data_IF_474825315784
#
_entry.id   IF_474825315784
#
_cell.length_a   1.000
_cell.length_b   1.000
_cell.length_c   1.000
_cell.angle_alpha   90.00
_cell.angle_beta   90.00
_cell.angle_gamma   90.00
#
_symmetry.space_group_name_H-M   'P 1'
#
loop_
_entity.id
_entity.type
_entity.pdbx_description
1 polymer ?
#
# COMPACT_ATOMS: atom_id res chain seq x y z
N UNK A 1 -42.40 -4.43 -9.47
CA UNK A 1 -41.85 -3.80 -8.01
C UNK A 1 -40.74 -4.02 -7.54
N UNK A 2 -39.61 -4.62 -8.35
CA UNK A 2 -38.80 -5.42 -7.25
C UNK A 2 -37.16 -4.90 -7.99
N UNK A 3 -37.13 -3.71 -8.48
CA UNK A 3 -36.23 -3.38 -8.52
C UNK A 3 -35.20 -2.47 -7.70
N UNK A 4 -35.99 -1.82 -6.21
CA UNK A 4 -35.72 -1.19 -5.77
C UNK A 4 -34.65 -2.04 -4.16
N UNK A 5 -35.24 -3.67 -4.44
CA UNK A 5 -34.27 -4.36 -3.07
C UNK A 5 -33.00 -4.71 -3.58
N UNK A 6 -32.35 -4.65 -4.83
CA UNK A 6 -31.16 -5.01 -5.46
C UNK A 6 -30.54 -4.02 -5.07
N UNK A 7 -30.89 -2.52 -5.43
CA UNK A 7 -29.97 -1.37 -4.98
C UNK A 7 -29.78 -1.08 -3.88
N UNK A 8 -30.59 -1.38 -2.70
CA UNK A 8 -30.46 -1.35 -1.15
C UNK A 8 -29.63 -2.58 -0.78
N UNK A 9 -29.68 -3.84 -1.43
CA UNK A 9 -28.55 -4.64 -1.22
C UNK A 9 -27.21 -4.67 -1.39
N UNK A 10 -27.05 -3.50 -2.51
CA UNK A 10 -25.73 -3.47 -2.98
C UNK A 10 -25.56 -2.17 -1.99
N UNK A 11 -26.10 -1.43 -1.60
CA UNK A 11 -25.74 -0.46 -0.54
C UNK A 11 -25.49 -0.50 0.51
N UNK A 12 -26.24 -1.70 1.44
CA UNK A 12 -26.02 -2.44 2.34
C UNK A 12 -24.45 -3.42 2.57
N UNK A 13 -23.98 -3.39 1.70
CA UNK A 13 -22.45 -4.28 1.32
C UNK A 13 -21.38 -3.29 1.53
N UNK A 14 -21.91 -1.82 1.27
CA UNK A 14 -20.70 -1.08 1.67
C UNK A 14 -20.62 -1.27 2.81
N UNK A 15 -19.77 -2.00 3.83
CA UNK A 15 -19.30 -1.47 4.75
C UNK A 15 -17.66 -0.64 4.36
N UNK A 16 -18.02 0.36 4.80
CA UNK A 16 -16.94 1.35 4.64
C UNK A 16 -15.43 0.64 5.01
N UNK A 17 -14.82 0.71 4.25
CA UNK A 17 -13.45 -0.51 3.98
C UNK A 17 -12.63 0.94 4.40
N UNK A 18 -12.60 1.66 5.48
CA UNK A 18 -12.23 2.79 6.39
C UNK A 18 -11.19 2.22 7.67
N UNK A 19 -10.40 3.07 7.86
CA UNK A 19 -9.09 2.85 9.00
C UNK A 19 -8.61 3.94 9.64
N UNK A 20 -8.45 4.18 10.79
CA UNK A 20 -7.28 4.73 11.36
C UNK A 20 -6.97 4.19 12.42
N UNK A 21 -5.36 4.46 11.97
CA UNK A 21 -4.09 3.71 13.14
C UNK A 21 -3.36 4.86 13.58
N UNK A 22 -2.99 5.05 14.75
CA UNK A 22 -2.08 6.08 15.31
C UNK A 22 -0.99 5.22 16.02
N UNK A 23 0.19 5.27 16.05
CA UNK A 23 1.72 4.92 16.32
C UNK A 23 2.43 5.98 17.28
N UNK A 24 2.79 6.10 18.63
CA UNK A 24 3.33 6.29 19.55
C UNK A 24 4.71 5.82 19.86
N UNK A 25 5.61 6.02 19.47
CA UNK A 25 7.15 5.40 20.07
C UNK A 25 8.07 6.86 20.94
N UNK A 26 8.85 6.38 21.46
CA UNK A 26 10.24 7.06 21.63
C UNK A 26 10.27 8.13 20.74
N UNK A 27 10.39 7.84 19.28
CA UNK A 27 11.32 8.00 17.96
C UNK A 27 9.92 8.94 17.24
N UNK A 28 9.09 8.41 17.52
CA UNK A 28 7.98 8.50 15.88
C UNK A 28 6.58 8.91 16.72
N UNK A 29 6.13 9.90 15.91
CA UNK A 29 4.41 9.77 16.29
C UNK A 29 3.61 9.69 14.53
N UNK A 30 2.95 8.84 14.48
CA UNK A 30 2.09 9.05 13.30
C UNK A 30 1.16 8.21 13.02
N UNK A 31 0.27 9.03 12.25
CA UNK A 31 -1.36 8.11 12.37
C UNK A 31 -1.51 8.64 11.09
N UNK A 32 -2.20 7.58 10.63
CA UNK A 32 -2.42 6.95 9.21
C UNK A 32 -3.75 6.83 9.33
N UNK A 33 -4.68 7.54 8.03
CA UNK A 33 -6.15 7.25 8.27
C UNK A 33 -6.19 6.85 6.35
N UNK A 34 -7.09 5.68 6.26
CA UNK A 34 -7.03 5.00 4.40
C UNK A 34 -8.41 4.63 4.68
N UNK A 35 -8.94 4.60 3.24
CA UNK A 35 -10.32 4.46 2.90
C UNK A 35 -9.97 3.90 1.41
N UNK A 36 -10.44 2.25 1.14
CA UNK A 36 -9.97 1.71 0.24
C UNK A 36 -11.37 1.69 -1.57
N UNK A 37 -12.25 2.38 -0.96
CA UNK A 37 -13.19 2.48 -1.46
C UNK A 37 -12.93 4.06 -2.24
N UNK A 38 -11.79 4.81 -2.28
CA UNK A 38 -11.28 6.24 -2.17
C UNK A 38 -11.20 6.67 -3.66
N UNK A 39 -11.27 7.99 -3.78
CA UNK A 39 -11.14 8.50 -5.38
C UNK A 39 -9.59 8.99 -5.59
N UNK A 40 -8.75 8.23 -5.12
CA UNK A 40 -7.33 8.84 -4.74
C UNK A 40 -6.64 10.19 -4.09
N UNK A 41 -7.28 10.75 -3.29
CA UNK A 41 -7.49 11.75 -2.14
C UNK A 41 -5.98 11.25 -1.65
N UNK A 42 -5.03 12.52 -1.30
CA UNK A 42 -4.15 12.21 -0.29
C UNK A 42 -3.61 13.36 0.31
N UNK A 43 -3.05 13.50 1.75
CA UNK A 43 -3.00 14.48 2.41
C UNK A 43 -1.83 13.94 3.03
N UNK A 44 -0.61 14.00 2.73
CA UNK A 44 0.87 13.32 3.78
C UNK A 44 1.51 14.41 3.76
N UNK A 45 2.40 13.99 5.45
CA UNK A 45 2.94 15.06 5.60
C UNK A 45 3.98 14.52 6.30
N UNK A 46 5.07 13.76 6.19
CA UNK A 46 6.20 13.04 7.01
C UNK A 46 7.24 13.63 7.16
N UNK A 47 7.47 14.37 6.68
CA UNK A 47 8.46 15.28 7.14
C UNK A 47 9.60 14.92 6.46
N UNK A 48 9.29 13.43 5.25
CA UNK A 48 10.19 13.09 4.08
C UNK A 48 9.74 13.49 2.85
N UNK A 49 10.28 14.70 2.59
CA UNK A 49 9.34 14.72 0.50
C UNK A 49 9.66 13.72 -0.29
N UNK A 50 10.17 13.29 -0.55
CA UNK A 50 10.39 11.93 -1.61
C UNK A 50 9.50 11.03 -0.93
N UNK A 51 9.79 10.44 0.02
CA UNK A 51 8.30 9.52 0.63
C UNK A 51 6.70 10.23 0.58
N UNK A 52 6.57 11.38 0.70
CA UNK A 52 5.38 11.88 0.70
C UNK A 52 4.91 11.86 -0.60
N UNK A 53 5.76 12.22 -1.78
CA UNK A 53 5.64 12.09 -2.97
C UNK A 53 5.46 10.63 -3.85
N UNK A 54 6.34 9.29 -3.12
CA UNK A 54 5.78 8.20 -3.16
C UNK A 54 4.41 7.93 -2.67
N UNK A 55 3.87 7.94 -1.78
CA UNK A 55 2.96 7.94 -0.72
C UNK A 55 1.90 8.63 -1.62
N UNK A 56 1.96 9.49 -2.31
CA UNK A 56 1.18 10.19 -3.13
C UNK A 56 0.38 9.30 -4.32
N UNK A 57 1.91 8.99 -4.83
CA UNK A 57 1.30 7.60 -5.79
C UNK A 57 0.64 6.62 -5.74
N UNK A 58 0.95 6.06 -4.69
CA UNK A 58 0.05 5.06 -3.82
C UNK A 58 -1.23 5.63 -3.60
N UNK A 59 -1.73 6.11 -3.32
CA UNK A 59 -3.55 7.26 -3.25
C UNK A 59 -3.49 7.34 -4.44
N UNK A 60 -3.17 7.66 -5.16
CA UNK A 60 -3.54 8.59 -6.67
C UNK A 60 -3.41 7.12 -7.64
N UNK A 61 -2.88 5.98 -7.42
CA UNK A 61 -3.04 4.89 -8.88
C UNK A 61 -3.58 3.52 -7.91
N UNK A 62 -3.83 3.52 -7.02
CA UNK A 62 -4.63 3.01 -6.05
C UNK A 62 -6.16 3.08 -6.22
N UNK A 63 -6.10 4.41 -6.23
CA UNK A 63 -7.78 5.09 -5.69
C UNK A 63 -7.90 4.77 -4.46
N UNK A 64 -7.38 4.94 -3.66
CA UNK A 64 -7.18 4.99 -2.18
C UNK A 64 -7.44 6.33 -1.40
N UNK A 65 -8.50 6.82 -0.60
CA UNK A 65 -7.98 8.30 -0.03
C UNK A 65 -6.98 7.83 1.24
N UNK A 66 -5.82 8.57 1.29
CA UNK A 66 -4.60 8.59 2.32
C UNK A 66 -4.58 9.65 2.95
N UNK A 67 -4.63 9.86 4.50
CA UNK A 67 -4.05 10.50 4.93
C UNK A 67 -2.91 10.36 5.91
N UNK A 68 -2.08 11.02 6.19
CA UNK A 68 -0.27 10.45 6.61
C UNK A 68 -0.18 11.56 7.77
N UNK A 69 0.30 11.79 8.95
CA UNK A 69 0.84 12.39 9.62
C UNK A 69 1.80 11.87 10.57
N UNK A 70 3.23 12.29 10.27
CA UNK A 70 4.20 11.83 11.00
C UNK A 70 5.14 12.98 11.71
N UNK A 71 5.71 12.36 12.91
CA UNK A 71 6.95 13.66 13.54
C UNK A 71 7.62 12.24 13.70
N UNK A 72 8.49 12.47 13.44
CA UNK A 72 9.65 11.48 13.71
C UNK A 72 10.94 12.04 13.95
N UNK A 73 12.58 11.60 14.17
CA UNK A 73 13.59 12.25 14.56
C UNK A 73 14.59 12.51 13.55
N UNK A 74 13.47 12.44 12.52
CA UNK A 74 14.48 13.45 11.24
C UNK A 74 15.76 13.68 11.34
N UNK A 75 16.50 14.66 12.82
CA UNK A 75 17.77 14.59 13.04
C UNK A 75 18.56 14.12 13.30
N UNK A 76 18.15 12.30 12.99
CA UNK A 76 19.22 11.49 13.27
C UNK A 76 19.53 11.03 12.07
N UNK A 77 18.72 10.32 10.88
CA UNK A 77 18.14 9.95 9.97
C UNK A 77 16.81 9.80 9.58
N UNK A 78 16.00 9.08 8.22
CA UNK A 78 14.98 8.88 8.25
C UNK A 78 14.13 8.21 8.10
N UNK A 79 15.06 6.89 8.62
CA UNK A 79 15.21 5.58 8.99
C UNK A 79 13.31 5.16 9.73
N UNK A 80 13.92 5.49 11.04
CA UNK A 80 12.49 5.05 11.76
C UNK A 80 11.34 5.65 11.12
N UNK A 81 11.58 7.15 10.77
CA UNK A 81 10.41 7.47 10.23
C UNK A 81 9.58 6.75 8.60
N UNK A 82 10.55 6.60 8.52
CA UNK A 82 9.93 5.62 7.08
C UNK A 82 9.87 4.46 7.19
N UNK A 83 10.29 3.82 8.08
CA UNK A 83 9.59 2.14 8.47
C UNK A 83 8.96 2.37 9.14
N UNK A 84 7.97 3.23 10.68
CA UNK A 84 7.18 3.66 11.26
C UNK A 84 5.93 3.90 10.25
N UNK A 85 6.07 4.57 9.01
CA UNK A 85 5.32 5.10 8.45
C UNK A 85 4.22 3.91 7.44
N UNK A 86 5.72 2.87 6.80
CA UNK A 86 5.32 1.83 6.73
C UNK A 86 4.74 0.53 7.20
N UNK A 87 5.09 0.50 8.60
CA UNK A 87 4.19 -0.42 9.89
C UNK A 87 2.84 0.31 10.07
N UNK A 88 2.31 1.21 10.14
CA UNK A 88 1.27 1.96 10.18
C UNK A 88 0.16 2.11 8.99
N UNK A 89 0.98 2.16 8.01
CA UNK A 89 -0.20 2.12 7.06
C UNK A 89 -0.20 0.59 6.95
N UNK A 90 0.61 -0.50 6.66
CA UNK A 90 0.44 -1.85 7.37
C UNK A 90 -1.07 -2.24 7.85
N UNK A 91 -0.57 -1.37 8.89
CA UNK A 91 -1.62 -2.10 10.10
C UNK A 91 -3.11 -1.72 9.66
N UNK A 92 -3.13 0.08 9.10
CA UNK A 92 -4.11 0.58 8.44
C UNK A 92 -5.05 -0.30 7.14
N UNK A 93 -3.98 -0.68 6.51
CA UNK A 93 -4.85 -1.66 5.25
C UNK A 93 -5.13 -2.55 5.74
N UNK A 94 -4.51 -3.39 6.66
CA UNK A 94 -4.92 -4.75 7.44
C UNK A 94 -6.49 -4.72 8.05
N UNK A 95 -6.62 -3.62 8.77
CA UNK A 95 -7.72 -3.06 9.60
C UNK A 95 -8.97 -2.71 8.46
N UNK A 96 -8.44 -2.19 7.40
CA UNK A 96 -9.52 -1.73 5.95
C UNK A 96 -10.19 -2.97 5.35
N UNK A 97 -9.39 -3.30 5.39
CA UNK A 97 -9.29 -5.02 4.56
C UNK A 97 -10.65 -5.90 5.32
N UNK A 98 -10.25 -6.11 6.61
CA UNK A 98 -11.18 -6.54 7.41
C UNK A 98 -10.78 -8.37 7.80
N UNK A 99 -12.31 -8.90 7.32
CA UNK A 99 -11.84 -10.38 7.22
C UNK A 99 -11.68 -11.03 6.08
N UNK A 100 -11.43 -10.04 4.76
CA UNK A 100 -10.82 -10.13 3.36
C UNK A 100 -12.01 -11.08 2.59
N UNK A 101 -13.67 -11.32 2.91
CA UNK A 101 -14.33 -12.08 2.02
C UNK A 101 -14.66 -10.81 0.93
N UNK A 102 -14.92 -12.11 0.21
CA UNK A 102 -15.50 -11.13 -1.39
C UNK A 102 -14.18 -10.45 -2.34
N UNK A 103 -13.01 -9.77 -1.53
CA UNK A 103 -11.96 -9.29 -2.46
C UNK A 103 -10.97 -10.31 -3.84
N UNK A 104 -10.69 -9.84 -4.71
CA UNK A 104 -10.09 -10.70 -5.79
C UNK A 104 -8.68 -11.60 -4.72
N UNK A 105 -8.01 -10.55 -4.08
CA UNK A 105 -6.73 -11.26 -2.80
C UNK A 105 -5.96 -11.76 -3.97
N UNK A 106 -5.87 -11.54 -4.85
CA UNK A 106 -4.26 -11.53 -5.39
C UNK A 106 -4.57 -10.24 -6.68
N UNK A 107 -3.20 -9.56 -6.70
CA UNK A 107 -3.12 -8.50 -7.55
C UNK A 107 -1.74 -8.05 -7.81
N UNK A 108 -1.57 -7.45 -9.67
CA UNK A 108 -0.39 -7.40 -9.86
C UNK A 108 -0.63 -6.10 -11.04
N UNK A 109 0.56 -5.47 -11.18
CA UNK A 109 0.72 -4.67 -11.92
C UNK A 109 2.16 -4.33 -12.86
N UNK A 110 2.64 -4.04 -13.85
CA UNK A 110 3.40 -3.66 -14.99
C UNK A 110 3.38 -2.07 -14.92
N UNK A 111 4.26 -1.24 -14.39
CA UNK A 111 4.16 0.09 -14.82
C UNK A 111 5.90 0.65 -14.84
N UNK A 112 5.66 1.10 -16.10
CA UNK A 112 6.49 2.12 -16.73
C UNK A 112 6.78 3.29 -16.52
N UNK A 113 8.15 4.06 -16.21
CA UNK A 113 8.04 5.27 -16.57
C UNK A 113 9.41 5.73 -17.20
N UNK A 114 9.59 6.72 -18.63
CA UNK A 114 10.28 6.30 -19.44
C UNK A 114 11.37 4.72 -20.04
N UNK A 115 12.32 4.88 -19.22
CA UNK A 115 13.25 3.64 -19.50
C UNK A 115 13.02 2.76 -18.32
N UNK A 116 12.48 3.17 -17.28
CA UNK A 116 12.42 2.11 -16.11
C UNK A 116 11.01 1.40 -16.10
N UNK A 117 10.80 0.24 -15.81
CA UNK A 117 9.70 -0.79 -15.47
C UNK A 117 9.88 -1.92 -14.29
N UNK A 118 8.98 -1.61 -13.56
CA UNK A 118 8.74 -2.32 -12.25
C UNK A 118 7.30 -3.51 -12.34
N UNK A 119 7.57 -4.84 -11.62
CA UNK A 119 6.41 -5.60 -11.63
C UNK A 119 6.30 -5.58 -10.54
N UNK A 120 5.27 -5.72 -9.65
CA UNK A 120 4.28 -6.00 -8.30
C UNK A 120 3.72 -6.53 -8.50
N UNK A 121 3.53 -7.99 -7.44
CA UNK A 121 2.56 -8.91 -7.56
C UNK A 121 1.98 -8.68 -5.70
N UNK A 122 1.10 -8.87 -5.76
CA UNK A 122 0.62 -8.99 -3.82
C UNK A 122 -0.44 -9.89 -3.61
N UNK A 123 -0.54 -11.22 -2.66
CA UNK A 123 -1.43 -11.43 -2.74
C UNK A 123 -1.66 -11.27 -0.37
N UNK A 124 -3.33 -11.12 -0.43
CA UNK A 124 -3.58 -10.96 0.96
C UNK A 124 -3.62 -11.97 1.19
N UNK A 125 -2.36 -12.50 1.90
CA UNK A 125 -2.50 -14.09 2.65
C UNK A 125 -3.03 -14.29 3.93
N UNK A 126 -2.65 -13.29 4.25
CA UNK A 126 -2.59 -13.50 5.79
C UNK A 126 -1.31 -13.90 6.72
N UNK A 127 -0.16 -13.54 5.99
CA UNK A 127 0.87 -14.16 6.08
C UNK A 127 2.11 -13.20 5.39
N UNK A 128 2.56 -12.71 6.54
CA UNK A 128 4.00 -10.99 5.90
C UNK A 128 5.11 -12.50 5.10
N UNK A 129 5.38 -11.94 4.14
CA UNK A 129 6.38 -12.21 3.02
C UNK A 129 7.16 -10.95 2.40
N UNK A 130 8.44 -10.79 2.41
CA UNK A 130 8.63 -9.33 1.20
C UNK A 130 9.65 -10.63 0.32
N UNK A 131 9.53 -10.31 -1.13
CA UNK A 131 10.41 -11.04 -1.58
C UNK A 131 10.82 -9.25 -2.65
N UNK A 132 12.28 -8.70 -2.58
CA UNK A 132 12.21 -7.81 -3.12
C UNK A 132 14.09 -7.42 -3.56
N UNK A 133 13.60 -7.64 -5.01
CA UNK A 133 14.73 -7.23 -6.42
C UNK A 133 14.84 -6.44 -6.77
N UNK A 134 14.76 -4.83 -6.20
CA UNK A 134 15.38 -3.88 -6.84
C UNK A 134 16.94 -3.57 -6.75
N UNK A 135 17.65 -3.10 -7.21
CA UNK A 135 18.50 -2.34 -7.55
C UNK A 135 18.60 -1.39 -8.08
N UNK A 136 18.79 -0.37 -7.14
CA UNK A 136 18.41 1.12 -7.51
C UNK A 136 20.13 1.94 -8.29
N UNK A 137 20.12 2.44 -9.51
CA UNK A 137 21.43 3.10 -9.90
C UNK A 137 22.22 3.97 -9.17
N UNK A 138 21.35 4.14 -7.87
CA UNK A 138 21.98 5.68 -7.04
C UNK A 138 21.15 5.14 -5.62
N UNK A 139 22.61 4.96 -4.51
CA UNK A 139 22.21 4.92 -3.09
C UNK A 139 21.56 6.09 -3.10
N UNK A 140 21.18 7.16 -3.34
CA UNK A 140 20.69 8.43 -3.28
C UNK A 140 19.41 9.03 -4.49
N UNK A 141 18.31 9.29 -3.51
CA UNK A 141 17.12 10.01 -4.34
C UNK A 141 16.99 11.61 -4.05
N UNK A 142 17.53 12.59 -4.50
CA UNK A 142 18.15 13.56 -3.71
C UNK A 142 18.74 13.21 -2.13
N UNK A 143 17.89 13.93 -1.49
CA UNK A 143 18.27 13.48 -0.10
C UNK A 143 17.80 11.76 0.68
N UNK A 144 16.72 11.47 -0.05
CA UNK A 144 16.37 9.94 0.34
C UNK A 144 17.18 8.98 0.25
N UNK A 145 17.68 8.51 1.24
CA UNK A 145 18.04 6.99 0.94
C UNK A 145 17.19 5.94 0.55
N UNK A 146 17.71 5.45 -0.81
CA UNK A 146 17.23 4.65 -1.04
C UNK A 146 17.08 2.92 -0.42
N UNK A 147 17.62 2.51 0.09
CA UNK A 147 17.86 1.73 0.95
C UNK A 147 16.48 1.39 1.62
N UNK A 148 15.91 2.28 1.95
CA UNK A 148 14.72 3.01 3.14
C UNK A 148 13.23 2.49 2.55
N UNK A 149 13.75 2.51 0.80
CA UNK A 149 12.27 1.77 0.17
C UNK A 149 12.02 0.52 0.87
N UNK A 150 13.11 -0.43 0.57
CA UNK A 150 12.91 -1.87 1.34
C UNK A 150 12.44 -1.94 2.81
N UNK A 151 13.27 -0.83 3.74
CA UNK A 151 12.39 -0.79 4.79
C UNK A 151 11.04 -0.24 5.28
N UNK A 152 10.57 0.51 4.66
CA UNK A 152 9.40 0.67 3.70
C UNK A 152 8.65 -0.59 3.93
N UNK A 153 8.23 -1.20 2.33
CA UNK A 153 7.89 -2.39 2.46
C UNK A 153 8.06 -3.26 3.37
N UNK A 154 9.14 -3.95 3.77
CA UNK A 154 9.51 -4.27 4.71
C UNK A 154 8.21 -4.42 6.04
N UNK A 155 8.61 -2.72 6.58
CA UNK A 155 7.45 -2.51 8.16
C UNK A 155 5.97 -2.75 7.21
N UNK A 156 5.34 -2.21 5.80
CA UNK A 156 4.27 -2.32 5.11
C UNK A 156 3.93 -4.02 6.03
N UNK A 157 4.27 -4.73 4.88
CA UNK A 157 4.29 -6.15 4.54
C UNK A 157 3.98 -7.01 6.08
N UNK A 158 4.83 -6.67 7.37
CA UNK A 158 4.88 -7.80 8.39
C UNK A 158 3.41 -7.02 9.19
N UNK A 159 3.05 -5.82 8.80
CA UNK A 159 1.95 -5.00 9.57
C UNK A 159 0.52 -5.34 8.37
N UNK A 160 0.78 -5.41 7.31
CA UNK A 160 -0.55 -5.41 6.34
C UNK A 160 -1.11 -7.31 6.22
N UNK A 161 0.13 -8.31 6.85
CA UNK A 161 0.04 -9.29 6.68
C UNK A 161 0.02 -9.79 5.17
N UNK A 162 0.56 -9.55 4.66
CA UNK A 162 0.50 -9.80 2.87
C UNK A 162 2.03 -10.54 2.73
N UNK A 163 1.86 -10.82 1.64
CA UNK A 163 3.24 -11.35 0.62
C UNK A 163 3.14 -10.47 -0.38
N UNK A 164 4.15 -9.65 -0.57
CA UNK A 164 4.53 -8.90 -2.10
C UNK A 164 5.96 -9.35 -2.42
N UNK A 165 5.65 -9.21 -3.75
CA UNK A 165 7.09 -9.80 -4.77
C UNK A 165 7.06 -7.81 -5.18
N UNK A 166 7.94 -7.78 -5.07
CA UNK A 166 8.83 -6.27 -5.90
C UNK A 166 9.71 -6.85 -6.87
N UNK A 167 9.95 -6.13 -8.17
CA UNK A 167 10.78 -6.42 -9.10
C UNK A 167 10.73 -5.23 -9.90
N UNK A 168 12.61 -4.53 -10.18
CA UNK A 168 12.58 -3.61 -10.86
C UNK A 168 13.20 -4.66 -12.49
N UNK A 169 12.68 -4.45 -13.49
CA UNK A 169 13.26 -4.98 -14.48
C UNK A 169 13.64 -4.24 -15.21
N UNK A 170 13.79 -3.36 -15.70
CA UNK A 170 15.30 -2.39 -15.50
C UNK A 170 14.78 -0.92 -15.69
N UNK A 171 15.83 0.26 -15.73
CA UNK A 171 15.77 1.63 -15.67
C UNK A 171 17.32 1.98 -14.90
N UNK A 172 17.51 3.31 -15.29
CA UNK A 172 18.82 3.73 -15.19
C UNK A 172 18.68 5.04 -14.15
N UNK A 173 17.87 5.63 -14.03
CA UNK A 173 17.29 6.60 -13.25
C UNK A 173 16.83 5.79 -11.67
N UNK A 174 17.31 5.97 -10.70
CA UNK A 174 17.07 5.85 -9.35
C UNK A 174 15.46 6.47 -8.96
N UNK A 175 15.36 7.34 -9.35
CA UNK A 175 13.89 8.00 -8.92
C UNK A 175 12.74 7.39 -9.65
N UNK A 176 12.96 7.16 -11.41
CA UNK A 176 11.91 6.27 -11.94
C UNK A 176 12.06 4.99 -11.62
N UNK A 177 13.06 4.17 -11.14
CA UNK A 177 12.78 3.05 -10.63
C UNK A 177 12.00 2.90 -9.33
N UNK A 178 12.40 3.83 -8.38
CA UNK A 178 11.46 3.76 -7.13
C UNK A 178 9.76 4.23 -7.61
N UNK A 179 9.77 4.97 -8.69
CA UNK A 179 8.33 5.97 -9.02
C UNK A 179 7.65 4.78 -9.31
N UNK A 180 8.27 3.47 -10.20
CA UNK A 180 7.64 2.72 -11.05
C UNK A 180 6.99 1.85 -10.01
N UNK A 181 7.93 1.28 -8.75
CA UNK A 181 7.69 0.18 -7.78
C UNK A 181 6.30 0.77 -7.32
N UNK A 182 6.30 2.22 -6.31
CA UNK A 182 5.14 2.51 -5.76
C UNK A 182 4.19 2.76 -6.81
N UNK A 183 3.77 3.15 -7.86
CA UNK A 183 3.05 2.79 -8.59
C UNK A 183 2.55 1.71 -9.17
N UNK A 184 3.57 0.45 -9.09
CA UNK A 184 3.24 -1.02 -9.49
C UNK A 184 2.07 -1.29 -8.33
N UNK A 185 2.99 -1.00 -7.16
CA UNK A 185 2.62 -1.51 -5.61
C UNK A 185 0.89 -1.00 -5.89
N UNK A 186 1.08 0.30 -5.91
CA UNK A 186 -0.70 1.32 -5.59
C UNK A 186 -1.69 -0.03 -6.76
N UNK A 187 -1.47 0.18 -8.05
CA UNK A 187 -2.41 -0.79 -8.83
C UNK A 187 -2.08 -2.41 -8.48
N UNK A 188 -1.38 -3.24 -8.31
CA UNK A 188 -1.26 -4.24 -7.71
C UNK A 188 -2.42 -4.48 -6.37
N UNK A 189 -2.06 -3.02 -5.28
CA UNK A 189 -3.37 -3.18 -4.60
C UNK A 189 -4.28 -3.10 -4.47
N UNK A 190 -4.41 -2.26 -5.51
CA UNK A 190 -5.88 -2.05 -6.20
C UNK A 190 -6.93 -3.59 -6.83
N UNK A 191 -5.95 -3.72 -7.25
CA UNK A 191 -6.35 -4.86 -8.42
C UNK A 191 -6.59 -5.79 -7.36
N UNK A 192 -6.24 -6.09 -6.46
CA UNK A 192 -6.29 -7.26 -5.22
C UNK A 192 -7.20 -6.96 -3.82
N UNK A 193 -7.71 -5.85 -3.83
CA UNK A 193 -8.66 -5.20 -2.96
C UNK A 193 -10.11 -4.92 -3.48
N UNK A 194 -10.04 -5.23 -5.11
CA UNK A 194 -11.23 -5.43 -5.53
C UNK A 194 -11.94 -6.05 -5.29
N UNK A 195 -13.50 -5.98 -4.94
CA UNK A 195 -14.53 -7.01 -4.91
C UNK A 195 -14.87 -7.61 -6.39
N UNK A 196 -14.79 -8.64 -5.78
CA UNK A 196 -14.79 -10.12 -6.95
C UNK A 196 -16.03 -10.23 -6.77
N UNK A 197 -17.28 -10.25 -7.62
CA UNK A 197 -19.21 -9.94 -7.51
C UNK A 197 -19.02 -11.53 -8.25
N UNK A 198 -18.06 -12.21 -9.13
CA UNK A 198 -18.33 -13.46 -9.12
C UNK A 198 -18.29 -14.50 -7.07
N UNK A 199 -16.96 -14.06 -6.24
CA UNK A 199 -16.93 -14.59 -5.35
C UNK A 199 -17.57 -13.94 -4.21
N UNK A 200 -18.78 -13.09 -4.00
CA UNK A 200 -19.56 -12.46 -3.00
C UNK A 200 -19.63 -13.22 -1.77
N UNK A 201 -19.04 -12.54 -0.59
CA UNK A 201 -19.16 -12.93 0.67
C UNK A 201 -18.67 -14.24 0.78
N UNK A 202 -17.65 -14.91 -0.10
CA UNK A 202 -16.84 -16.31 -0.20
C UNK A 202 -15.19 -15.46 0.67
N UNK A 203 -14.68 -16.40 1.65
CA UNK A 203 -12.93 -15.99 1.88
C UNK A 203 -12.60 -16.64 0.83
N UNK A 204 -11.52 -16.34 -0.07
CA UNK A 204 -11.04 -16.64 -1.21
C UNK A 204 -9.37 -17.56 -1.08
N UNK A 205 -10.03 -18.99 -0.37
CA UNK A 205 -9.20 -19.58 0.25
C UNK A 205 -9.74 -21.15 0.16
N UNK A 206 -9.12 -21.86 -0.52
CA UNK A 206 -9.63 -23.60 0.24
C UNK A 206 -9.50 -24.08 1.42
N UNK A 207 -8.57 -23.22 2.22
CA UNK A 207 -8.90 -23.45 3.88
C UNK A 207 -10.01 -22.72 4.27
N UNK A 208 -11.05 -21.73 3.72
CA UNK A 208 -11.86 -21.58 4.15
C UNK A 208 -11.49 -20.20 5.70
N UNK A 209 -10.40 -19.76 5.19
CA UNK A 209 -9.73 -18.56 6.41
C UNK A 209 -8.28 -18.11 5.44
N UNK A 210 -7.64 -16.49 5.77
CA UNK A 210 -7.12 -15.96 5.63
C UNK A 210 -6.16 -15.49 6.78
#
# INVERSE_FOLDING_TARGET
MYASGWIERLHRLKTMRKAQVSRDTAETRISVSVNLDGAGKSRIATGVPFLDHMLEQVARHGLLDIEIKAKGDLHIDAHHTVEDVGITLGQALAKAAGDKKGIRRFGHAYVPLDEALSRVVVDFSGRPGLDFHVKFARPLIGEFDADLVHEFFQGLVNHAMVTLHVDNLRGDNAHHQCETVFKAFARALRAALEPDPRAAGAVPSTKGRL
#
